data_IF_382747942314
#
_entry.id   IF_382747942314
#
_cell.length_a   1.000
_cell.length_b   1.000
_cell.length_c   1.000
_cell.angle_alpha   90.00
_cell.angle_beta   90.00
_cell.angle_gamma   90.00
#
_symmetry.space_group_name_H-M   'P 1'
#
loop_
_entity.id
_entity.type
_entity.pdbx_description
1 polymer ?
#
# COMPACT_ATOMS: atom_id res chain seq x y z
N UNK A 1 8.31 66.22 -3.41
CA UNK A 1 8.32 67.14 -5.06
C UNK A 1 9.85 66.13 -5.44
N UNK A 2 10.12 66.31 -6.82
CA UNK A 2 10.58 65.72 -7.63
C UNK A 2 10.79 63.79 -7.73
N UNK A 3 11.08 63.08 -8.99
CA UNK A 3 10.00 63.32 -9.90
C UNK A 3 10.89 61.86 -10.46
N UNK A 4 10.03 61.51 -11.64
CA UNK A 4 10.46 59.90 -12.73
C UNK A 4 11.46 60.13 -13.72
N UNK A 5 12.07 58.85 -14.29
CA UNK A 5 12.87 58.21 -14.81
C UNK A 5 14.10 57.89 -14.45
N UNK A 6 14.39 56.61 -14.85
CA UNK A 6 14.78 55.94 -16.51
C UNK A 6 15.15 54.61 -16.37
N UNK A 7 15.01 53.95 -17.84
CA UNK A 7 14.97 52.76 -17.93
C UNK A 7 16.05 52.40 -18.47
N UNK A 8 16.56 51.49 -18.21
CA UNK A 8 18.12 50.39 -18.60
C UNK A 8 17.64 49.00 -18.41
N UNK A 9 17.34 47.91 -19.25
CA UNK A 9 17.58 46.90 -19.27
C UNK A 9 18.41 46.33 -19.62
N UNK A 10 19.15 45.58 -19.36
CA UNK A 10 20.81 44.38 -19.26
C UNK A 10 20.10 42.70 -19.65
N UNK A 11 20.45 41.98 -20.36
CA UNK A 11 20.03 41.01 -21.34
C UNK A 11 20.13 39.64 -20.16
N UNK A 12 19.21 39.03 -20.12
CA UNK A 12 19.31 37.41 -19.81
C UNK A 12 19.06 36.88 -20.90
N UNK A 13 19.84 36.06 -21.97
CA UNK A 13 19.44 35.21 -22.97
C UNK A 13 19.04 34.07 -22.32
N UNK A 14 18.06 33.92 -22.70
CA UNK A 14 17.45 32.80 -22.21
C UNK A 14 18.09 31.49 -23.02
N UNK A 15 18.95 30.22 -22.11
CA UNK A 15 19.68 28.97 -22.64
C UNK A 15 19.26 28.09 -24.04
N UNK A 16 17.57 28.85 -24.59
CA UNK A 16 17.38 28.93 -25.91
C UNK A 16 18.13 28.88 -26.82
N UNK A 17 18.76 30.27 -27.02
CA UNK A 17 19.44 30.70 -28.28
C UNK A 17 21.21 30.10 -28.22
N UNK A 18 21.16 29.56 -27.67
CA UNK A 18 22.73 28.42 -27.23
C UNK A 18 22.55 27.16 -27.83
N UNK A 19 21.47 26.66 -27.76
CA UNK A 19 21.37 25.18 -27.99
C UNK A 19 20.28 25.25 -29.85
N UNK A 20 20.00 26.22 -30.27
CA UNK A 20 19.54 26.37 -32.04
C UNK A 20 20.84 26.34 -32.66
N UNK A 21 22.37 26.29 -32.03
CA UNK A 21 23.24 26.47 -32.52
C UNK A 21 24.13 24.98 -32.97
N UNK A 22 23.16 23.89 -32.48
CA UNK A 22 23.68 22.56 -32.63
C UNK A 22 22.84 21.54 -33.77
N UNK A 23 21.99 22.44 -33.85
CA UNK A 23 21.09 21.67 -35.79
C UNK A 23 20.43 21.00 -34.89
N UNK A 24 19.70 20.73 -34.05
CA UNK A 24 18.82 20.45 -33.47
C UNK A 24 17.47 20.82 -33.81
N UNK A 25 16.76 20.43 -34.78
CA UNK A 25 15.16 20.95 -34.98
C UNK A 25 14.43 20.63 -33.96
N UNK A 26 13.35 22.21 -34.08
CA UNK A 26 12.20 22.02 -32.95
C UNK A 26 11.35 20.73 -32.78
N UNK A 27 11.23 19.90 -33.81
CA UNK A 27 10.79 18.83 -33.88
C UNK A 27 11.29 17.58 -33.39
N UNK A 28 12.35 17.72 -32.85
CA UNK A 28 12.91 16.69 -32.22
C UNK A 28 12.98 17.02 -30.92
N UNK A 29 13.26 18.20 -30.56
CA UNK A 29 13.01 18.62 -28.94
C UNK A 29 11.38 18.40 -28.74
N UNK A 30 10.27 18.55 -29.38
CA UNK A 30 9.00 18.08 -29.35
C UNK A 30 8.59 16.30 -29.17
N UNK A 31 9.91 15.65 -29.64
CA UNK A 31 9.44 14.09 -29.59
C UNK A 31 10.17 13.50 -28.57
N UNK A 32 11.05 14.47 -28.05
CA UNK A 32 12.09 14.07 -26.49
C UNK A 32 11.10 14.36 -25.38
N UNK A 33 10.58 15.41 -25.30
CA UNK A 33 9.50 16.01 -24.32
C UNK A 33 8.19 15.39 -24.13
N UNK A 34 7.51 14.92 -25.73
CA UNK A 34 6.61 14.52 -26.12
C UNK A 34 6.52 12.88 -25.49
N UNK A 35 7.89 12.46 -25.24
CA UNK A 35 7.82 10.68 -25.15
C UNK A 35 8.00 10.52 -23.78
N UNK A 36 8.42 11.33 -22.70
CA UNK A 36 8.27 11.80 -20.92
C UNK A 36 7.05 11.81 -20.51
N UNK A 37 5.79 13.03 -21.65
CA UNK A 37 4.38 12.90 -21.15
C UNK A 37 3.34 12.46 -21.83
N UNK A 38 3.61 11.89 -22.74
CA UNK A 38 2.62 10.81 -23.83
C UNK A 38 2.13 9.79 -23.02
N UNK A 39 2.46 9.23 -21.87
CA UNK A 39 1.63 8.40 -21.52
C UNK A 39 0.59 8.84 -20.06
N UNK A 40 0.31 9.89 -19.74
CA UNK A 40 -0.50 10.25 -18.53
C UNK A 40 -1.31 11.13 -18.84
N UNK A 41 -1.96 11.85 -19.81
CA UNK A 41 -3.03 12.62 -19.88
C UNK A 41 -3.25 13.34 -21.35
N UNK A 42 -4.60 12.95 -21.71
CA UNK A 42 -4.59 14.01 -23.38
C UNK A 42 -5.27 15.07 -22.88
N UNK A 43 -4.66 15.80 -23.65
CA UNK A 43 -4.48 17.34 -23.43
C UNK A 43 -5.76 18.01 -23.86
N UNK A 44 -6.71 17.83 -22.44
CA UNK A 44 -7.80 19.34 -22.09
C UNK A 44 -7.27 19.80 -21.18
N UNK A 45 -7.50 21.18 -21.05
CA UNK A 45 -7.49 21.87 -20.06
C UNK A 45 -8.06 21.76 -18.59
N UNK A 46 -8.15 20.51 -18.65
CA UNK A 46 -8.91 19.87 -17.05
C UNK A 46 -8.19 19.15 -16.19
N UNK A 47 -7.37 19.83 -15.55
CA UNK A 47 -6.84 18.38 -14.38
C UNK A 47 -8.05 17.72 -13.87
N UNK A 48 -7.38 16.25 -14.08
CA UNK A 48 -8.49 15.45 -13.05
C UNK A 48 -8.36 15.98 -11.66
N UNK A 49 -9.17 15.74 -11.06
CA UNK A 49 -9.50 16.30 -9.34
C UNK A 49 -8.53 15.04 -9.09
N UNK A 50 -8.02 15.66 -7.97
CA UNK A 50 -7.33 14.57 -6.59
C UNK A 50 -5.67 14.16 -6.81
N UNK A 51 -4.38 14.81 -7.75
CA UNK A 51 -2.93 14.13 -7.54
C UNK A 51 -2.15 14.85 -7.82
N UNK A 52 -0.71 14.86 -7.63
CA UNK A 52 0.12 14.98 -8.12
C UNK A 52 1.03 13.72 -8.41
N UNK A 53 1.89 13.78 -9.63
CA UNK A 53 2.10 12.36 -9.79
C UNK A 53 3.61 12.78 -9.89
N UNK A 54 5.13 11.96 -9.03
CA UNK A 54 6.18 12.04 -9.52
C UNK A 54 6.68 11.40 -10.45
N UNK A 55 7.83 11.55 -11.11
CA UNK A 55 8.22 10.88 -12.27
C UNK A 55 8.86 9.47 -11.66
N UNK A 56 9.04 9.27 -10.02
CA UNK A 56 9.53 7.82 -9.34
C UNK A 56 8.15 7.33 -9.17
N UNK A 57 7.02 7.33 -9.30
CA UNK A 57 5.50 6.80 -9.11
C UNK A 57 5.10 7.30 -7.78
N UNK A 58 5.54 8.44 -7.50
CA UNK A 58 4.96 9.03 -6.25
C UNK A 58 3.81 9.89 -6.56
N UNK A 59 3.24 9.51 -5.42
CA UNK A 59 1.63 9.71 -5.12
C UNK A 59 1.33 10.86 -4.13
N UNK A 60 0.56 11.91 -4.30
CA UNK A 60 0.45 12.78 -3.52
C UNK A 60 -1.37 12.96 -3.22
N UNK A 61 -2.10 13.33 -2.49
CA UNK A 61 -3.21 13.31 -2.16
C UNK A 61 -3.72 15.00 -2.07
N UNK A 62 -5.13 15.55 -2.20
CA UNK A 62 -5.47 16.81 -2.39
C UNK A 62 -5.38 17.21 -0.71
N UNK A 63 -5.27 18.40 -0.64
CA UNK A 63 -5.57 18.91 1.10
C UNK A 63 -7.07 18.72 1.53
N UNK A 64 -7.73 19.03 0.49
CA UNK A 64 -8.85 18.81 0.66
C UNK A 64 -9.94 18.44 -0.78
N UNK A 65 -11.61 17.76 -0.96
CA UNK A 65 -11.75 17.62 -2.36
C UNK A 65 -11.86 19.35 -2.86
N UNK A 66 -11.92 20.34 -2.39
CA UNK A 66 -11.88 21.45 -3.29
C UNK A 66 -10.74 22.08 -3.16
N UNK A 67 -9.72 21.45 -2.15
CA UNK A 67 -8.35 22.13 -2.35
C UNK A 67 -7.21 21.73 -2.69
N UNK A 68 -6.77 21.79 -4.04
CA UNK A 68 -5.72 21.00 -4.69
C UNK A 68 -4.24 21.09 -4.40
N UNK A 69 -4.11 21.79 -2.99
CA UNK A 69 -2.74 21.74 -2.27
C UNK A 69 -1.80 20.06 -2.00
N UNK A 70 -1.73 20.23 -1.92
CA UNK A 70 -0.35 19.03 -1.38
C UNK A 70 -1.40 18.35 -0.04
N UNK A 71 -1.75 17.35 -0.25
CA UNK A 71 -2.43 17.10 1.46
C UNK A 71 -1.59 15.97 2.06
N UNK A 72 -2.07 15.17 3.40
CA UNK A 72 -1.08 14.59 4.25
C UNK A 72 -0.76 12.83 3.69
N UNK A 73 -1.76 12.40 2.80
CA UNK A 73 -1.36 11.22 2.27
C UNK A 73 -0.56 11.19 1.08
N UNK A 74 0.09 10.32 0.72
CA UNK A 74 1.53 9.89 0.46
C UNK A 74 1.34 8.11 -0.30
N UNK A 75 1.67 8.27 -1.07
CA UNK A 75 1.71 6.52 -2.31
C UNK A 75 2.76 6.45 -2.78
N UNK A 76 3.49 5.63 -2.77
CA UNK A 76 4.81 5.03 -3.03
C UNK A 76 5.12 3.59 -3.22
N UNK A 77 5.84 3.16 -3.83
CA UNK A 77 6.86 2.27 -3.86
C UNK A 77 7.78 1.90 -2.63
N UNK A 78 7.90 1.25 -1.85
CA UNK A 78 9.14 1.14 -0.74
C UNK A 78 10.34 0.03 -1.68
N UNK A 79 11.56 0.79 -1.49
CA UNK A 79 12.54 0.06 -1.61
C UNK A 79 13.09 -0.70 -1.33
N UNK A 80 13.25 -0.88 -0.23
CA UNK A 80 13.67 -1.98 0.54
C UNK A 80 12.85 -3.38 0.63
N UNK A 81 11.43 -2.85 0.32
CA UNK A 81 10.54 -4.49 0.55
C UNK A 81 9.51 -4.29 -0.55
N UNK A 82 9.90 -3.95 -1.75
CA UNK A 82 9.42 -3.94 -2.93
C UNK A 82 7.42 -3.90 -2.54
N UNK A 83 7.48 -3.37 -1.67
CA UNK A 83 5.60 -3.35 -1.81
C UNK A 83 5.36 -1.67 -1.76
N UNK A 84 3.81 -1.80 -1.86
CA UNK A 84 3.24 -0.42 -2.10
C UNK A 84 3.26 0.12 -1.16
N UNK A 85 3.26 1.23 -0.42
CA UNK A 85 2.67 1.70 0.61
C UNK A 85 1.99 2.92 0.66
N UNK A 86 0.91 3.28 1.80
CA UNK A 86 0.50 4.53 1.92
C UNK A 86 0.71 5.28 2.96
N UNK A 87 1.26 6.07 3.17
CA UNK A 87 1.48 6.99 4.46
C UNK A 87 0.93 8.08 5.10
N UNK A 88 0.15 8.66 6.13
CA UNK A 88 -0.41 9.82 6.69
C UNK A 88 1.56 10.39 7.32
N UNK A 89 1.97 11.40 6.46
CA UNK A 89 3.15 11.93 7.08
C UNK A 89 4.55 11.09 7.01
N UNK A 90 4.64 10.42 8.58
CA UNK A 90 5.67 9.36 8.80
C UNK A 90 5.13 8.38 9.42
N UNK A 91 3.70 8.37 9.13
CA UNK A 91 3.29 7.14 9.72
C UNK A 91 2.55 6.02 8.17
N UNK A 92 3.08 4.92 8.10
CA UNK A 92 2.48 4.17 7.52
C UNK A 92 1.04 3.60 7.96
N UNK A 93 0.15 3.76 6.82
CA UNK A 93 -1.42 3.47 7.31
C UNK A 93 -1.92 1.97 6.75
N UNK A 94 -0.89 1.82 5.55
CA UNK A 94 -1.18 0.58 4.58
C UNK A 94 -0.32 0.12 3.58
N UNK A 95 -0.01 -0.86 3.59
CA UNK A 95 1.13 -1.67 2.83
C UNK A 95 0.53 -3.07 2.15
N UNK A 96 0.74 -2.94 0.48
CA UNK A 96 0.43 -4.11 -0.59
C UNK A 96 1.00 -5.68 -0.28
N UNK A 97 1.39 -5.59 1.08
CA UNK A 97 2.40 -6.94 1.64
C UNK A 97 1.39 -8.44 1.46
N UNK A 98 2.33 -9.57 2.13
CA UNK A 98 1.55 -10.69 1.78
C UNK A 98 0.55 -11.02 2.47
N UNK A 99 -0.80 -10.38 2.27
CA UNK A 99 -1.79 -10.98 2.71
C UNK A 99 -2.09 -12.78 3.19
N UNK A 100 -1.75 -13.18 4.03
CA UNK A 100 -1.69 -14.92 4.29
C UNK A 100 -2.95 -14.87 3.09
N UNK A 101 -3.17 -16.34 2.67
CA UNK A 101 -4.13 -17.29 2.02
C UNK A 101 -5.66 -16.60 2.46
N UNK A 102 -5.75 -16.70 3.39
CA UNK A 102 -7.10 -15.86 4.46
C UNK A 102 -7.39 -14.72 3.83
N UNK A 103 -6.65 -14.00 4.04
CA UNK A 103 -7.05 -12.31 3.81
C UNK A 103 -6.94 -11.73 2.54
N UNK A 104 -7.49 -12.77 1.25
CA UNK A 104 -7.24 -11.79 -0.16
C UNK A 104 -7.88 -10.92 -0.25
N UNK A 105 -8.38 -10.26 0.50
CA UNK A 105 -8.89 -8.83 0.47
C UNK A 105 -8.30 -7.64 0.74
N UNK A 106 -7.40 -7.68 1.64
CA UNK A 106 -6.28 -6.69 1.87
C UNK A 106 -5.11 -6.74 0.57
N UNK A 107 -5.16 -7.89 -0.05
CA UNK A 107 -3.94 -7.90 -1.13
C UNK A 107 -4.55 -7.20 -2.46
N UNK A 108 -3.45 -6.37 -2.65
CA UNK A 108 -3.64 -5.39 -4.09
C UNK A 108 -3.49 -6.75 -5.22
N UNK A 109 -5.03 -6.25 -5.87
CA UNK A 109 -4.97 -7.33 -7.68
C UNK A 109 -3.74 -7.19 -8.29
N UNK A 110 -3.21 -8.60 -8.45
CA UNK A 110 -1.89 -8.08 -9.80
C UNK A 110 -2.06 -7.65 -10.96
N UNK A 111 -3.47 -7.54 -11.03
CA UNK A 111 -3.52 -6.47 -12.26
C UNK A 111 -3.03 -4.54 -12.18
N UNK A 112 -3.80 -4.55 -11.19
CA UNK A 112 -3.34 -3.46 -10.28
C UNK A 112 -1.95 -3.02 -10.22
N UNK A 113 -0.68 -4.52 -9.62
CA UNK A 113 0.55 -4.26 -9.64
C UNK A 113 1.37 -4.00 -10.63
N UNK A 114 0.33 -5.14 -11.73
CA UNK A 114 0.96 -5.27 -13.52
C UNK A 114 1.18 -3.41 -14.10
N UNK A 115 -0.06 -2.82 -13.65
CA UNK A 115 0.01 -1.05 -13.97
C UNK A 115 0.44 -0.63 -13.11
N UNK A 116 1.11 -0.65 -12.21
CA UNK A 116 1.58 -0.07 -11.20
C UNK A 116 2.99 -0.37 -11.59
N UNK A 117 3.63 -0.89 -11.89
CA UNK A 117 5.26 -1.49 -12.26
C UNK A 117 5.19 -1.37 -13.97
N UNK A 118 4.31 0.15 -14.55
CA UNK A 118 4.67 0.10 -16.51
C UNK A 118 4.45 -1.11 -16.92
N UNK A 119 3.59 -2.20 -16.67
CA UNK A 119 3.99 -3.30 -17.39
C UNK A 119 5.01 -3.88 -17.40
N UNK A 120 6.03 -4.06 -16.61
CA UNK A 120 6.87 -4.53 -16.45
C UNK A 120 7.09 -5.87 -15.86
N UNK A 121 6.30 -6.08 -14.79
CA UNK A 121 5.98 -6.89 -13.54
C UNK A 121 5.47 -8.35 -14.02
N UNK A 122 5.93 -9.62 -14.00
CA UNK A 122 5.26 -10.87 -14.37
C UNK A 122 4.16 -11.18 -12.97
N UNK A 123 2.86 -11.04 -13.44
CA UNK A 123 2.29 -11.24 -13.11
C UNK A 123 1.73 -12.70 -13.28
N UNK A 124 1.23 -13.95 -11.56
CA UNK A 124 0.51 -15.00 -12.44
C UNK A 124 -0.64 -14.73 -12.95
N UNK A 125 -1.48 -15.80 -13.63
CA UNK A 125 -1.82 -15.92 -14.62
C UNK A 125 -3.31 -15.93 -13.14
N UNK A 126 -4.02 -15.36 -12.36
CA UNK A 126 -5.07 -15.17 -11.56
C UNK A 126 -6.08 -14.69 -11.84
N UNK A 127 -7.54 -15.54 -11.57
CA UNK A 127 -8.05 -15.37 -11.42
C UNK A 127 -8.63 -13.87 -10.84
N UNK A 128 -8.47 -12.83 -11.44
CA UNK A 128 -8.75 -11.51 -11.07
C UNK A 128 -10.35 -11.29 -10.46
N UNK A 129 -10.97 -11.48 -9.67
CA UNK A 129 -12.22 -10.83 -9.32
C UNK A 129 -12.47 -9.16 -9.36
N UNK A 130 -11.57 -8.65 -10.22
CA UNK A 130 -11.90 -7.86 -10.85
C UNK A 130 -12.52 -7.90 -11.93
N UNK A 131 -13.60 -7.94 -12.30
CA UNK A 131 -14.79 -8.12 -13.46
C UNK A 131 -13.96 -7.41 -14.45
N UNK A 132 -12.60 -8.21 -14.81
CA UNK A 132 -12.29 -7.93 -16.50
C UNK A 132 -13.06 -8.98 -17.20
N UNK A 133 -14.42 -8.92 -17.62
CA UNK A 133 -14.85 -9.81 -18.66
C UNK A 133 -14.55 -10.66 -19.46
N UNK A 134 -13.64 -12.20 -19.04
CA UNK A 134 -13.00 -12.62 -20.23
C UNK A 134 -13.23 -13.87 -20.24
N UNK A 135 -13.94 -14.40 -21.07
CA UNK A 135 -14.45 -16.15 -21.56
C UNK A 135 -12.99 -16.52 -21.92
N UNK A 136 -12.57 -16.79 -21.19
CA UNK A 136 -10.85 -18.27 -21.82
C UNK A 136 -10.20 -18.54 -20.56
N UNK A 137 -10.08 -19.66 -20.30
CA UNK A 137 -9.13 -20.95 -19.29
C UNK A 137 -7.51 -20.98 -20.33
N UNK A 138 -7.12 -20.15 -20.72
CA UNK A 138 -5.55 -20.07 -21.37
C UNK A 138 -4.84 -18.59 -21.03
N UNK A 139 -3.59 -19.34 -20.12
CA UNK A 139 -2.70 -17.83 -19.96
C UNK A 139 -2.60 -17.25 -20.84
N UNK A 140 -3.28 -15.89 -20.30
CA UNK A 140 -3.63 -14.33 -21.21
C UNK A 140 -2.49 -13.74 -20.45
N UNK A 141 -1.80 -13.43 -21.32
CA UNK A 141 -1.06 -11.95 -20.94
C UNK A 141 -2.07 -10.60 -20.97
N UNK A 142 -1.91 -10.20 -20.13
CA UNK A 142 -3.19 -9.11 -19.90
C UNK A 142 -2.19 -8.07 -20.93
N UNK A 143 -3.05 -7.64 -21.80
CA UNK A 143 -2.45 -6.63 -22.73
C UNK A 143 -2.44 -4.99 -22.38
N UNK A 144 -1.62 -4.49 -22.43
CA UNK A 144 -1.52 -2.88 -21.90
C UNK A 144 -2.72 -2.30 -22.20
N UNK A 145 -3.43 -2.73 -23.73
CA UNK A 145 -4.62 -2.15 -23.95
C UNK A 145 -6.18 -1.88 -23.21
N UNK A 146 -5.96 -3.03 -22.35
CA UNK A 146 -7.35 -3.37 -21.50
C UNK A 146 -6.97 -2.22 -20.40
N UNK A 147 -5.96 -1.14 -20.00
CA UNK A 147 -5.67 -0.28 -19.16
C UNK A 147 -6.27 1.04 -19.73
N UNK A 148 -6.24 1.43 -20.88
CA UNK A 148 -6.08 2.35 -22.23
C UNK A 148 -7.61 3.51 -21.52
N UNK A 149 -8.34 3.16 -20.42
CA UNK A 149 -9.45 3.61 -20.32
C UNK A 149 -9.48 3.53 -18.75
N UNK A 150 -8.74 3.00 -17.96
CA UNK A 150 -8.21 3.20 -16.68
C UNK A 150 -7.37 4.36 -15.41
N UNK A 151 -7.76 5.02 -14.59
CA UNK A 151 -7.28 5.68 -13.77
C UNK A 151 -6.58 4.91 -12.20
N UNK A 152 -5.53 5.60 -11.61
CA UNK A 152 -5.71 5.46 -9.99
C UNK A 152 -5.76 6.93 -9.67
N UNK A 153 -6.16 6.63 -8.53
CA UNK A 153 -6.25 8.02 -7.54
C UNK A 153 -5.61 7.56 -6.26
N UNK A 154 -5.21 9.00 -5.49
CA UNK A 154 -5.05 8.95 -3.43
C UNK A 154 -6.14 9.61 -3.35
N UNK A 155 -7.34 9.43 -2.70
CA UNK A 155 -8.13 10.34 -2.09
C UNK A 155 -7.93 11.24 -0.76
N UNK A 156 -8.18 11.89 -0.56
CA UNK A 156 -8.00 12.82 0.48
C UNK A 156 -7.69 12.15 1.80
N UNK A 157 -8.93 11.25 1.91
CA UNK A 157 -9.28 10.13 3.31
C UNK A 157 -7.52 9.35 3.26
N UNK A 158 -7.15 9.29 1.88
CA UNK A 158 -5.67 8.29 1.77
C UNK A 158 -6.36 6.74 1.46
N UNK A 159 -7.36 6.84 0.49
CA UNK A 159 -7.52 5.42 -0.29
C UNK A 159 -6.85 5.76 -1.63
N UNK A 160 -6.27 4.57 -1.83
CA UNK A 160 -5.89 4.31 -3.51
C UNK A 160 -6.93 3.96 -3.87
N UNK A 161 -7.37 4.17 -5.40
CA UNK A 161 -8.87 4.15 -5.43
C UNK A 161 -8.28 3.66 -7.27
N UNK A 162 -8.59 2.51 -7.71
CA UNK A 162 -8.38 2.52 -9.26
C UNK A 162 -10.07 2.19 -10.06
N UNK A 163 -9.67 3.01 -10.86
CA UNK A 163 -11.19 3.48 -11.76
C UNK A 163 -10.84 2.86 -13.31
N UNK A 164 -12.32 2.71 -13.82
CA UNK A 164 -11.98 2.29 -15.26
C UNK A 164 -13.49 2.90 -15.80
N UNK A 165 -13.02 3.52 -17.10
CA UNK A 165 -14.28 4.36 -17.78
C UNK A 165 -14.69 3.37 -18.79
N UNK A 166 -15.76 3.60 -18.99
CA UNK A 166 -17.26 2.69 -19.84
C UNK A 166 -18.24 3.91 -20.28
N UNK A 167 -17.77 3.97 -21.72
CA UNK A 167 -18.89 4.78 -22.11
C UNK A 167 -20.83 4.87 -22.02
N UNK A 168 -21.02 3.28 -20.98
CA UNK A 168 -22.41 4.02 -20.53
C UNK A 168 -22.61 3.83 -19.27
N UNK A 169 -21.39 3.85 -18.35
CA UNK A 169 -21.28 3.95 -17.23
C UNK A 169 -21.11 5.02 -16.23
N UNK A 170 -20.18 5.35 -17.53
CA UNK A 170 -18.83 6.40 -17.22
C UNK A 170 -17.84 5.66 -16.16
N UNK A 171 -17.09 6.94 -15.38
CA UNK A 171 -16.44 6.32 -14.61
C UNK A 171 -16.54 5.34 -13.44
N UNK A 172 -15.99 4.15 -13.34
CA UNK A 172 -16.80 3.06 -12.29
C UNK A 172 -15.66 2.55 -11.36
N UNK A 173 -15.65 2.56 -10.03
CA UNK A 173 -14.94 2.41 -9.28
C UNK A 173 -14.44 1.04 -9.17
N UNK A 174 -13.39 -0.19 -9.85
CA UNK A 174 -13.05 -0.96 -9.47
C UNK A 174 -12.50 -1.77 -8.27
N UNK A 175 -11.96 -1.18 -7.78
CA UNK A 175 -10.86 -1.57 -6.40
C UNK A 175 -10.31 -0.36 -5.18
N UNK A 176 -10.42 -0.16 -4.58
CA UNK A 176 -9.84 0.73 -3.60
C UNK A 176 -9.08 -0.34 -2.43
N UNK A 177 -8.15 0.31 -1.79
CA UNK A 177 -7.37 0.22 -0.94
C UNK A 177 -6.83 1.15 0.17
N UNK A 178 -6.73 1.09 1.62
CA UNK A 178 -7.31 0.29 2.16
C UNK A 178 -8.34 -0.08 2.08
N UNK A 179 -9.44 -1.19 1.81
CA UNK A 179 -10.37 -2.16 1.44
C UNK A 179 -11.55 -2.17 2.63
N UNK A 180 -11.27 -1.45 4.01
CA UNK A 180 -11.86 -1.32 5.07
C UNK A 180 -10.76 -0.75 6.22
N UNK A 181 -11.66 -0.36 7.60
CA UNK A 181 -11.07 -0.14 8.65
C UNK A 181 -10.45 -1.00 9.33
N UNK A 182 -10.05 -2.57 9.10
CA UNK A 182 -9.31 -2.79 9.49
C UNK A 182 -8.15 -3.42 9.02
N UNK A 183 -8.31 -3.22 7.46
CA UNK A 183 -6.86 -3.28 6.64
C UNK A 183 -5.72 -2.12 6.54
N UNK A 184 -6.68 -1.47 7.91
CA UNK A 184 -5.22 0.22 7.94
C UNK A 184 -4.53 -0.58 9.15
N UNK A 185 -3.27 0.28 9.09
CA UNK A 185 -2.53 -0.31 10.06
C UNK A 185 -2.77 -0.27 11.41
N UNK A 186 -2.21 -1.07 12.13
CA UNK A 186 -2.76 -0.59 13.39
C UNK A 186 -3.81 0.20 13.94
N UNK A 187 -4.95 -0.50 13.24
CA UNK A 187 -6.49 0.26 13.24
C UNK A 187 -7.23 0.54 15.06
N UNK A 188 -6.66 -0.82 15.47
CA UNK A 188 -6.91 -0.73 16.91
C UNK A 188 -5.67 -0.97 18.02
N UNK A 189 -5.05 -0.17 17.27
CA UNK A 189 -3.96 -0.32 18.28
C UNK A 189 -3.02 -1.35 19.24
N UNK A 190 -2.45 -1.47 19.30
CA UNK A 190 -1.57 -2.60 20.40
C UNK A 190 -2.19 -3.72 21.00
N UNK A 191 -2.12 -4.54 20.87
CA UNK A 191 -3.00 -5.80 21.77
C UNK A 191 -4.51 -5.27 21.30
N UNK A 192 -4.81 -4.91 20.30
CA UNK A 192 -6.33 -4.71 19.67
C UNK A 192 -6.54 -5.52 18.41
N UNK A 193 -7.45 -6.67 18.39
CA UNK A 193 -7.94 -6.64 17.17
C UNK A 193 -8.94 -6.33 16.67
N UNK A 194 -9.13 -6.07 15.12
CA UNK A 194 -10.17 -6.19 14.49
C UNK A 194 -10.94 -6.80 13.67
N UNK A 195 -12.11 -6.85 13.69
CA UNK A 195 -13.30 -7.72 12.97
C UNK A 195 -14.37 -6.73 12.77
N UNK A 196 -14.83 -6.23 11.53
CA UNK A 196 -15.99 -5.88 11.45
C UNK A 196 -17.59 -6.28 11.04
N UNK A 197 -17.66 -7.58 11.68
CA UNK A 197 -18.67 -8.24 12.16
C UNK A 197 -19.16 -8.05 13.55
N UNK A 198 -17.90 -7.29 14.37
CA UNK A 198 -18.26 -7.07 15.87
C UNK A 198 -18.97 -6.24 15.74
N UNK A 199 -19.74 -5.57 16.76
CA UNK A 199 -20.58 -4.14 17.06
C UNK A 199 -19.84 -3.57 17.39
N UNK A 200 -18.15 -3.70 17.71
CA UNK A 200 -17.46 -2.06 17.75
C UNK A 200 -16.39 -3.26 17.12
N UNK A 201 -15.95 -2.65 15.93
CA UNK A 201 -14.52 -3.16 14.96
C UNK A 201 -13.42 -3.50 15.69
N UNK A 202 -12.99 -3.09 17.03
CA UNK A 202 -12.25 -3.20 17.63
C UNK A 202 -12.26 -3.95 19.35
N UNK A 203 -11.29 -5.27 19.45
CA UNK A 203 -11.98 -5.80 20.86
C UNK A 203 -10.38 -5.74 21.68
N UNK A 204 -10.06 -5.46 22.37
CA UNK A 204 -8.74 -5.93 23.29
C UNK A 204 -8.82 -7.73 23.03
N UNK A 205 -7.40 -8.41 22.97
CA UNK A 205 -6.63 -9.42 23.13
C UNK A 205 -7.70 -10.26 24.59
N UNK A 206 -7.99 -10.97 24.82
CA UNK A 206 -7.91 -11.76 25.88
C UNK A 206 -7.21 -11.77 26.90
N UNK A 207 -7.59 -11.11 28.23
CA UNK A 207 -6.81 -11.08 29.12
C UNK A 207 -6.07 -9.58 29.27
N UNK A 208 -6.32 -8.58 28.28
CA UNK A 208 -6.28 -7.07 27.75
C UNK A 208 -7.56 -6.24 28.13
N UNK A 209 -7.12 -5.06 28.37
CA UNK A 209 -8.54 -4.04 28.79
C UNK A 209 -7.61 -2.36 28.35
N UNK A 210 -8.65 -2.15 27.65
CA UNK A 210 -8.26 -0.92 26.82
C UNK A 210 -6.86 0.39 28.13
N UNK A 211 -6.41 0.93 27.15
CA UNK A 211 -5.62 1.26 28.09
C UNK A 211 -6.44 2.70 28.48
N UNK A 212 -7.22 3.26 27.43
CA UNK A 212 -8.27 4.24 27.93
C UNK A 212 -9.74 3.93 27.81
N UNK A 213 -10.43 3.58 28.42
CA UNK A 213 -11.74 3.13 28.47
C UNK A 213 -12.97 4.71 28.30
N UNK A 214 -12.22 5.28 28.53
CA UNK A 214 -12.88 6.50 27.80
C UNK A 214 -13.09 6.90 26.06
N UNK A 215 -11.71 6.69 25.74
CA UNK A 215 -11.31 6.77 24.46
C UNK A 215 -11.66 5.78 23.57
N UNK A 216 -11.63 4.28 24.35
CA UNK A 216 -12.72 3.09 23.61
C UNK A 216 -13.88 3.34 23.15
N UNK A 217 -14.69 3.90 24.20
CA UNK A 217 -16.16 4.58 23.86
C UNK A 217 -16.50 5.69 23.34
N UNK A 218 -15.85 6.47 22.94
CA UNK A 218 -15.85 7.02 21.62
C UNK A 218 -15.19 6.85 20.06
N UNK A 219 -14.67 5.76 20.39
CA UNK A 219 -14.45 4.81 18.59
C UNK A 219 -12.95 5.38 18.31
N UNK A 220 -12.04 6.04 19.87
CA UNK A 220 -10.73 6.32 19.45
C UNK A 220 -10.39 4.92 20.02
N UNK A 221 -9.79 4.13 19.07
CA UNK A 221 -8.56 2.83 19.70
C UNK A 221 -7.17 2.85 19.63
N UNK A 222 -6.63 4.40 19.35
CA UNK A 222 -5.24 4.51 18.83
C UNK A 222 -4.31 4.12 20.15
N UNK A 223 -5.22 4.24 21.41
CA UNK A 223 -4.28 4.05 22.74
C UNK A 223 -4.14 2.58 22.86
N UNK A 224 -4.98 1.60 22.20
CA UNK A 224 -4.33 0.35 22.24
C UNK A 224 -5.08 -0.67 23.88
N UNK A 225 -4.35 -1.67 23.82
CA UNK A 225 -4.51 -2.59 25.03
C UNK A 225 -3.89 -2.39 25.71
N UNK A 226 -3.59 -2.94 27.31
CA UNK A 226 -2.53 -2.89 28.15
C UNK A 226 -3.12 -4.18 29.28
N UNK A 227 -2.08 -4.79 29.19
CA UNK A 227 -2.37 -7.01 29.96
C UNK A 227 -2.40 -6.07 31.20
N UNK A 228 -3.12 -6.95 31.80
CA UNK A 228 -3.75 -6.59 33.47
C UNK A 228 -2.55 -7.48 34.29
N UNK A 229 -1.97 -8.35 33.86
CA UNK A 229 -1.18 -9.31 35.00
C UNK A 229 1.05 -8.93 34.39
N UNK A 230 1.66 -9.24 35.20
CA UNK A 230 2.87 -9.12 34.77
C UNK A 230 3.47 -10.41 33.71
N UNK A 231 4.54 -9.77 32.88
CA UNK A 231 4.73 -10.96 31.80
C UNK A 231 6.28 -11.39 32.60
N UNK A 232 6.75 -12.92 32.12
CA UNK A 232 7.65 -13.49 32.44
C UNK A 232 7.64 -14.15 34.07
N UNK A 233 6.18 -14.72 34.14
CA UNK A 233 6.64 -16.01 35.19
C UNK A 233 6.63 -17.34 34.65
N UNK A 234 7.09 -17.97 35.13
CA UNK A 234 7.69 -19.41 35.32
C UNK A 234 7.03 -20.43 34.61
N UNK A 235 5.24 -19.69 34.82
CA UNK A 235 4.16 -20.65 34.38
C UNK A 235 3.35 -19.91 33.41
N UNK A 236 3.85 -18.76 32.71
CA UNK A 236 3.35 -18.14 31.65
C UNK A 236 2.97 -19.01 30.84
N UNK A 237 1.39 -18.65 29.84
CA UNK A 237 1.11 -19.92 29.48
C UNK A 237 0.15 -18.61 27.90
N UNK A 238 -0.13 -19.27 26.81
CA UNK A 238 -0.21 -18.76 25.39
C UNK A 238 -1.91 -19.05 25.14
N UNK A 239 -2.30 -18.23 25.00
CA UNK A 239 -3.59 -18.45 24.59
C UNK A 239 -3.26 -18.52 22.79
N UNK A 240 -4.16 -20.07 22.40
CA UNK A 240 -4.22 -19.49 20.51
C UNK A 240 -5.63 -19.10 20.50
N UNK A 241 -5.04 -18.22 19.27
CA UNK A 241 -5.98 -17.46 18.78
C UNK A 241 -5.75 -18.15 17.57
N UNK A 242 -7.45 -17.98 16.83
CA UNK A 242 -7.44 -18.64 15.55
C UNK A 242 -8.02 -17.57 14.41
N UNK A 243 -7.62 -17.55 13.48
CA UNK A 243 -8.24 -16.88 12.30
C UNK A 243 -7.74 -15.06 12.23
N UNK A 244 -6.03 -14.99 12.56
CA UNK A 244 -5.79 -13.88 13.07
C UNK A 244 -4.97 -13.40 11.35
N UNK A 245 -4.68 -12.62 11.49
CA UNK A 245 -3.88 -11.86 10.18
C UNK A 245 -2.62 -11.56 11.53
N UNK A 246 -1.12 -11.30 11.32
CA UNK A 246 -0.40 -11.09 11.99
C UNK A 246 0.61 -9.60 11.33
N UNK A 247 0.87 -9.07 11.94
CA UNK A 247 1.61 -8.17 11.39
C UNK A 247 3.21 -8.66 11.10
N UNK A 248 4.38 -8.00 11.21
CA UNK A 248 5.34 -7.91 11.12
C UNK A 248 5.83 -8.93 12.21
N UNK A 249 6.88 -9.99 12.41
CA UNK A 249 7.59 -10.59 13.01
C UNK A 249 8.52 -9.62 13.65
N UNK A 250 9.04 -9.49 14.92
CA UNK A 250 9.76 -8.82 15.12
C UNK A 250 11.54 -9.92 14.90
N UNK A 251 11.21 -11.27 15.24
CA UNK A 251 12.23 -12.06 15.14
C UNK A 251 11.49 -13.54 14.45
N UNK A 252 12.58 -13.78 13.33
CA UNK A 252 11.91 -14.63 12.64
C UNK A 252 13.31 -16.21 13.02
N UNK A 253 12.94 -17.50 13.07
CA UNK A 253 14.07 -18.51 12.97
C UNK A 253 13.24 -19.76 12.83
N UNK A 254 14.36 -21.51 12.34
CA UNK A 254 13.67 -22.53 12.35
C UNK A 254 13.62 -22.65 13.33
N UNK A 255 12.27 -23.59 13.54
CA UNK A 255 11.46 -24.47 14.67
C UNK A 255 11.64 -25.55 14.39
N UNK A 256 11.76 -27.44 14.48
CA UNK A 256 11.36 -28.36 14.30
C UNK A 256 9.85 -28.30 14.26
N UNK A 257 9.43 -27.89 15.55
CA UNK A 257 7.80 -27.90 16.08
C UNK A 257 7.32 -26.79 16.39
N UNK A 258 5.94 -26.80 16.77
CA UNK A 258 5.60 -26.03 17.16
C UNK A 258 6.08 -25.34 19.23
N UNK A 259 6.30 -26.53 19.38
CA UNK A 259 6.62 -26.82 21.07
C UNK A 259 7.71 -25.94 21.48
N UNK A 260 8.75 -26.02 20.20
CA UNK A 260 10.52 -25.77 20.28
C UNK A 260 9.72 -24.38 20.04
N UNK A 261 9.18 -23.58 19.01
CA UNK A 261 8.66 -22.20 19.03
C UNK A 261 8.06 -21.69 20.24
N UNK A 262 6.98 -22.31 20.88
CA UNK A 262 6.61 -21.78 22.08
C UNK A 262 7.67 -21.93 23.68
N UNK A 263 8.22 -22.40 23.10
CA UNK A 263 9.76 -22.97 24.39
C UNK A 263 10.84 -21.54 24.15
N UNK A 264 11.33 -21.10 22.70
CA UNK A 264 11.46 -20.29 22.13
C UNK A 264 11.33 -18.96 22.73
N UNK A 265 9.83 -18.44 22.51
CA UNK A 265 9.32 -17.33 23.24
C UNK A 265 9.44 -17.61 24.51
N UNK A 266 9.11 -18.30 25.21
CA UNK A 266 8.97 -18.63 26.58
C UNK A 266 10.29 -18.15 27.87
N UNK A 267 11.55 -18.67 26.76
CA UNK A 267 13.07 -17.96 27.36
C UNK A 267 13.14 -16.67 27.09
N UNK A 268 12.30 -16.06 26.46
CA UNK A 268 12.84 -15.00 25.79
C UNK A 268 11.68 -13.63 26.67
N UNK A 269 11.99 -13.28 27.88
CA UNK A 269 10.82 -12.62 28.59
C UNK A 269 10.14 -11.16 27.64
N UNK A 270 11.14 -10.69 27.28
CA UNK A 270 10.25 -9.48 25.95
C UNK A 270 9.39 -10.62 24.91
N UNK A 271 9.00 -11.48 24.91
CA UNK A 271 8.23 -12.20 23.77
C UNK A 271 7.11 -12.31 24.63
N UNK A 272 6.27 -11.85 23.81
CA UNK A 272 4.60 -11.81 24.12
C UNK A 272 3.58 -12.90 23.65
N UNK A 273 4.36 -13.50 22.17
CA UNK A 273 2.93 -14.20 21.25
C UNK A 273 4.24 -14.71 20.31
N UNK A 274 3.69 -15.61 19.54
CA UNK A 274 4.38 -16.42 18.80
C UNK A 274 3.25 -17.33 17.55
N UNK A 275 4.00 -17.51 16.50
CA UNK A 275 2.90 -18.06 15.22
C UNK A 275 3.96 -19.52 14.68
N UNK A 276 3.27 -20.38 14.52
CA UNK A 276 4.12 -21.55 13.98
C UNK A 276 3.91 -21.43 12.14
N UNK A 277 4.80 -21.69 11.37
CA UNK A 277 4.40 -21.74 10.02
C UNK A 277 5.23 -23.24 9.47
N UNK A 278 4.49 -24.25 9.59
CA UNK A 278 4.48 -25.51 9.24
C UNK A 278 4.87 -25.05 7.34
N UNK A 279 5.71 -25.41 6.72
CA UNK A 279 5.60 -25.41 5.26
C UNK A 279 5.88 -27.00 5.05
N UNK A 280 4.35 -27.68 3.81
CA UNK A 280 4.20 -28.57 3.28
C UNK A 280 5.37 -28.96 2.43
N UNK A 281 5.56 -29.88 1.80
CA UNK A 281 6.32 -30.40 1.44
C UNK A 281 6.02 -31.02 0.26
N UNK A 282 6.13 -30.16 -0.95
CA UNK A 282 5.64 -31.07 -2.19
C UNK A 282 6.60 -32.06 -2.88
N UNK A 283 5.84 -33.28 -2.86
CA UNK A 283 6.99 -34.45 -3.27
C UNK A 283 6.86 -34.66 -4.64
N UNK A 284 7.46 -33.04 -5.48
CA UNK A 284 7.91 -33.29 -6.49
C UNK A 284 9.13 -32.79 -7.24
N UNK A 285 10.40 -33.78 -7.13
CA UNK A 285 11.59 -33.42 -7.47
C UNK A 285 12.48 -32.72 -6.44
N UNK A 286 13.68 -33.27 -5.77
CA UNK A 286 14.74 -33.01 -5.59
C UNK A 286 15.29 -31.11 -5.44
N UNK A 287 15.05 -30.76 -4.30
CA UNK A 287 16.09 -29.65 -3.44
C UNK A 287 15.18 -29.77 -2.03
N UNK A 288 16.53 -29.66 -1.49
CA UNK A 288 16.55 -28.91 -0.08
C UNK A 288 15.42 -29.13 1.15
N UNK A 289 14.38 -29.98 1.91
CA UNK A 289 13.38 -29.42 2.69
C UNK A 289 13.67 -28.18 3.51
N UNK A 290 13.14 -28.14 2.92
CA UNK A 290 12.63 -26.09 3.55
C UNK A 290 11.95 -26.54 4.80
N UNK A 291 12.98 -25.73 5.73
CA UNK A 291 12.52 -25.65 7.54
C UNK A 291 11.26 -25.33 7.97
N UNK A 292 10.55 -25.52 8.53
CA UNK A 292 9.58 -25.22 9.52
C UNK A 292 9.71 -23.83 10.13
N UNK A 293 8.72 -22.85 10.28
CA UNK A 293 9.62 -21.03 10.43
C UNK A 293 8.85 -20.80 11.69
N UNK A 294 9.24 -20.97 12.78
CA UNK A 294 8.67 -19.76 13.65
C UNK A 294 9.20 -18.21 13.69
N UNK A 295 8.00 -17.62 13.96
CA UNK A 295 7.80 -16.03 13.82
C UNK A 295 7.33 -16.22 15.65
N UNK A 296 8.19 -14.85 15.86
CA UNK A 296 8.35 -14.33 16.91
C UNK A 296 8.05 -12.60 17.24
#
# INVERSE_FOLDING_TARGET
MCSAGDNTSLPTTPLRDEMMASGITDTALKLLFGLLTGMFFPQTRWKPPGMKMSGDLKLTSWKSQVDPKEGNFTFEQDEETDQFVISDGYIKRWTSGESSDFFSSERMPDGIVYFLSNFTRIVPPTKSKINITTPSTTNTTLSRSYYSNSRIRLDVEGELQYWIFDVNTNWSLQWLGPGDKCSVLNACGNFGSCNLYNRLACRCLPGFKPSSQENWRNGDFSGGCIRSAPVCGKNDTFLSLKNMSVGQADINFKAEDEKKCKEGCLNECPCQAYSFVKREVNMRRDRQADSNTCLI
#
